data_IF_588206294205
#
_entry.id   IF_588206294205
#
_cell.length_a   1.000
_cell.length_b   1.000
_cell.length_c   1.000
_cell.angle_alpha   90.00
_cell.angle_beta   90.00
_cell.angle_gamma   90.00
#
_symmetry.space_group_name_H-M   'P 1'
#
loop_
_entity.id
_entity.type
_entity.pdbx_description
1 polymer ?
#
# COMPACT_ATOMS: atom_id res chain seq x y z
N UNK A 1 37.19 8.13 51.46
CA UNK A 1 37.43 6.86 51.97
C UNK A 1 35.71 5.71 51.87
N UNK A 2 35.69 5.29 51.33
CA UNK A 2 35.44 3.85 50.76
C UNK A 2 35.24 3.40 48.89
N UNK A 3 36.25 2.33 49.08
CA UNK A 3 36.61 1.40 48.46
C UNK A 3 35.78 0.39 48.67
N UNK A 4 34.85 -0.25 47.25
CA UNK A 4 34.36 -1.35 47.30
C UNK A 4 34.90 -2.12 45.73
N UNK A 5 35.61 -2.68 45.57
CA UNK A 5 35.60 -3.66 43.94
C UNK A 5 34.71 -4.60 44.07
N UNK A 6 34.00 -4.49 43.10
CA UNK A 6 33.53 -5.67 43.10
C UNK A 6 33.35 -6.14 40.81
N UNK A 7 34.12 -6.76 40.55
CA UNK A 7 34.26 -7.55 39.16
C UNK A 7 33.26 -8.59 39.26
N UNK A 8 31.77 -7.93 38.49
CA UNK A 8 31.10 -9.65 37.86
C UNK A 8 31.20 -9.34 36.69
N UNK A 9 31.56 -10.88 36.68
CA UNK A 9 32.54 -11.56 35.22
C UNK A 9 30.75 -11.65 34.49
N UNK A 10 30.92 -10.98 32.87
CA UNK A 10 30.23 -11.25 32.09
C UNK A 10 30.34 -12.67 31.48
N UNK A 11 30.34 -13.96 32.06
CA UNK A 11 29.93 -15.38 31.43
C UNK A 11 29.22 -16.46 32.01
N UNK A 12 27.63 -16.10 31.47
CA UNK A 12 26.18 -17.00 31.54
C UNK A 12 25.39 -16.22 30.49
N UNK A 13 25.41 -16.71 28.89
CA UNK A 13 24.53 -16.77 27.95
C UNK A 13 24.51 -18.31 27.93
N UNK A 14 23.69 -18.86 27.84
CA UNK A 14 23.29 -19.73 27.63
C UNK A 14 23.10 -19.88 26.41
N UNK A 15 23.60 -21.17 25.80
CA UNK A 15 23.43 -21.30 23.92
C UNK A 15 22.17 -21.85 23.54
N UNK A 16 21.35 -21.48 22.94
CA UNK A 16 19.93 -22.48 22.49
C UNK A 16 20.82 -22.83 20.83
N UNK A 17 20.74 -23.44 20.95
CA UNK A 17 20.90 -24.24 19.61
C UNK A 17 21.86 -26.16 20.00
N UNK A 18 20.84 -27.05 19.79
CA UNK A 18 21.56 -27.87 19.42
C UNK A 18 20.43 -29.19 18.91
N UNK A 19 20.51 -29.87 18.06
CA UNK A 19 21.00 -31.05 17.29
C UNK A 19 19.29 -31.80 17.02
N UNK A 20 18.80 -31.83 15.98
CA UNK A 20 17.93 -33.50 14.99
C UNK A 20 18.11 -34.49 15.50
N UNK A 21 17.47 -35.71 15.76
CA UNK A 21 18.18 -36.95 15.43
C UNK A 21 17.83 -37.01 14.23
N UNK A 22 18.60 -37.70 13.22
CA UNK A 22 18.26 -38.61 11.81
C UNK A 22 17.57 -39.98 12.28
N UNK A 23 16.37 -39.85 11.44
CA UNK A 23 16.06 -41.66 11.29
C UNK A 23 16.10 -41.77 9.74
N UNK A 24 16.32 -42.95 9.42
CA UNK A 24 16.34 -43.84 8.13
C UNK A 24 15.22 -43.93 7.53
N UNK A 25 15.31 -43.46 6.33
CA UNK A 25 14.72 -43.93 4.80
C UNK A 25 13.78 -45.40 4.85
N UNK A 26 12.71 -45.02 4.49
CA UNK A 26 11.93 -45.98 3.45
C UNK A 26 11.29 -45.15 2.23
N UNK A 27 11.75 -45.51 0.80
CA UNK A 27 11.50 -45.31 -0.24
C UNK A 27 9.72 -45.86 -1.01
N UNK A 28 8.95 -45.21 -1.80
CA UNK A 28 8.49 -45.73 -2.58
C UNK A 28 7.74 -44.55 -3.34
N UNK A 29 7.16 -44.55 -4.45
CA UNK A 29 7.07 -42.98 -5.44
C UNK A 29 5.64 -42.06 -5.31
N UNK A 30 4.97 -41.46 -5.09
CA UNK A 30 4.02 -41.17 -5.53
C UNK A 30 3.85 -39.75 -5.73
N UNK A 31 3.37 -39.94 -7.13
CA UNK A 31 3.42 -38.36 -8.17
C UNK A 31 2.54 -37.39 -7.51
N UNK A 32 3.46 -36.06 -6.83
CA UNK A 32 2.76 -34.72 -6.90
C UNK A 32 2.51 -34.38 -7.63
N UNK A 33 0.73 -34.28 -8.49
CA UNK A 33 0.29 -33.64 -9.31
C UNK A 33 -0.12 -31.90 -7.97
N UNK A 34 0.52 -30.72 -8.91
CA UNK A 34 0.71 -29.66 -8.73
C UNK A 34 -0.35 -29.14 -8.22
N UNK A 35 -1.10 -28.84 -7.12
CA UNK A 35 -2.54 -28.29 -6.67
C UNK A 35 -3.15 -26.46 -6.92
N UNK A 36 -2.07 -26.00 -7.89
CA UNK A 36 -1.88 -24.50 -7.77
C UNK A 36 -3.55 -24.04 -9.39
N UNK A 37 -4.48 -24.89 -9.93
CA UNK A 37 -5.18 -24.38 -10.39
C UNK A 37 -6.49 -25.61 -10.24
N UNK A 38 -6.79 -25.47 -9.46
CA UNK A 38 -8.08 -26.19 -9.50
C UNK A 38 -9.68 -24.99 -8.84
N UNK A 39 -10.38 -24.86 -9.39
CA UNK A 39 -11.38 -24.04 -9.42
C UNK A 39 -12.17 -24.06 -8.00
N UNK A 40 -12.79 -22.47 -7.76
CA UNK A 40 -13.68 -23.03 -6.45
C UNK A 40 -14.60 -23.81 -6.26
N UNK A 41 -14.36 -24.16 -4.86
CA UNK A 41 -15.74 -25.47 -4.27
C UNK A 41 -16.91 -24.70 -4.58
N UNK A 42 -18.37 -25.53 -4.88
CA UNK A 42 -19.29 -25.43 -5.43
C UNK A 42 -19.95 -25.09 -3.55
N UNK A 43 -21.12 -24.11 -3.91
CA UNK A 43 -21.98 -24.11 -2.32
C UNK A 43 -22.25 -25.06 -1.57
N UNK A 44 -22.24 -24.55 -0.50
CA UNK A 44 -22.89 -25.61 0.18
C UNK A 44 -24.12 -26.00 0.13
N UNK A 45 -24.68 -27.15 -0.09
CA UNK A 45 -26.08 -28.14 -0.60
C UNK A 45 -27.09 -27.80 1.07
N UNK A 46 -28.21 -27.84 0.68
CA UNK A 46 -29.13 -27.76 2.01
C UNK A 46 -30.05 -29.32 2.17
N UNK A 47 -30.07 -29.43 3.27
CA UNK A 47 -30.48 -30.57 3.65
C UNK A 47 -32.36 -30.99 3.27
N UNK A 48 -32.88 -31.98 3.10
CA UNK A 48 -34.06 -31.98 3.13
C UNK A 48 -35.43 -30.94 3.94
N UNK A 49 -34.67 -30.34 4.73
CA UNK A 49 -35.38 -29.65 6.39
C UNK A 49 -34.64 -28.45 5.88
N UNK A 50 -34.30 -27.88 5.15
CA UNK A 50 -33.63 -26.72 4.72
C UNK A 50 -32.15 -26.42 5.46
N UNK A 51 -31.61 -27.03 6.58
CA UNK A 51 -30.00 -26.57 7.10
C UNK A 51 -29.35 -27.07 5.99
N UNK A 52 -28.15 -26.09 5.97
CA UNK A 52 -26.94 -25.95 5.67
C UNK A 52 -25.82 -27.34 6.03
N UNK A 53 -25.62 -28.26 4.48
CA UNK A 53 -25.07 -29.26 5.11
C UNK A 53 -23.64 -29.01 4.99
N UNK A 54 -22.74 -29.46 6.38
CA UNK A 54 -21.32 -28.99 6.54
C UNK A 54 -20.61 -30.11 5.84
N UNK A 55 -19.65 -29.50 4.90
CA UNK A 55 -18.73 -30.61 4.33
C UNK A 55 -17.18 -29.67 4.02
N UNK A 56 -16.47 -30.75 3.76
CA UNK A 56 -15.24 -30.08 3.67
C UNK A 56 -15.05 -29.47 1.58
N UNK A 57 -14.42 -28.74 1.75
CA UNK A 57 -14.16 -28.04 0.18
C UNK A 57 -13.87 -29.10 -0.99
N UNK A 58 -12.85 -30.07 -0.31
CA UNK A 58 -12.70 -31.48 -1.22
C UNK A 58 -14.21 -31.82 -1.78
N UNK A 59 -14.36 -32.79 -0.45
CA UNK A 59 -15.76 -33.76 -0.11
C UNK A 59 -16.95 -33.09 -1.31
N UNK A 60 -17.08 -31.23 -1.31
CA UNK A 60 -17.88 -31.13 -1.97
C UNK A 60 -17.37 -31.32 -3.68
N UNK A 61 -16.24 -31.04 -4.15
CA UNK A 61 -15.85 -31.16 -5.41
C UNK A 61 -15.97 -32.74 -6.23
N UNK A 62 -15.58 -33.91 -5.02
CA UNK A 62 -15.91 -34.86 -5.00
C UNK A 62 -17.28 -35.59 -5.42
N UNK A 63 -18.14 -35.12 -4.35
CA UNK A 63 -19.58 -35.60 -4.13
C UNK A 63 -20.08 -35.25 -5.71
N UNK A 64 -20.00 -34.22 -6.13
CA UNK A 64 -20.62 -33.17 -7.68
C UNK A 64 -20.00 -33.88 -8.72
N UNK A 65 -18.77 -34.47 -8.54
CA UNK A 65 -17.83 -35.22 -9.68
C UNK A 65 -18.41 -36.59 -9.97
N UNK A 66 -18.79 -37.20 -8.30
CA UNK A 66 -19.12 -38.73 -8.50
C UNK A 66 -20.90 -38.57 -8.42
N UNK A 67 -21.76 -37.62 -8.18
CA UNK A 67 -23.19 -37.31 -8.70
C UNK A 67 -23.37 -37.83 -7.50
N UNK A 68 -23.42 -37.72 -6.14
CA UNK A 68 -23.35 -37.96 -4.72
C UNK A 68 -24.09 -37.06 -4.14
N UNK A 69 -25.49 -36.99 -3.70
CA UNK A 69 -25.59 -35.95 -2.84
C UNK A 69 -25.51 -36.12 -1.11
N UNK A 70 -24.59 -34.95 -1.39
CA UNK A 70 -23.78 -34.32 0.31
C UNK A 70 -25.07 -34.43 1.55
N UNK A 71 -26.10 -34.71 1.54
CA UNK A 71 -26.72 -34.60 2.42
C UNK A 71 -27.71 -36.12 2.70
N UNK A 72 -27.04 -36.88 2.10
CA UNK A 72 -27.49 -38.69 1.93
C UNK A 72 -26.39 -39.34 2.93
N UNK A 73 -25.11 -38.64 3.09
CA UNK A 73 -23.99 -38.74 3.87
C UNK A 73 -23.81 -38.39 5.57
N UNK A 74 -23.73 -39.26 6.37
CA UNK A 74 -23.30 -39.26 7.61
C UNK A 74 -21.44 -38.55 7.25
N UNK A 75 -21.24 -37.03 7.90
CA UNK A 75 -19.91 -36.45 8.16
C UNK A 75 -19.27 -37.43 9.28
N UNK A 76 -18.15 -37.60 9.39
CA UNK A 76 -17.37 -38.63 10.20
C UNK A 76 -16.29 -37.08 10.78
N UNK A 77 -15.81 -36.03 10.50
CA UNK A 77 -15.40 -35.01 10.94
C UNK A 77 -15.73 -34.31 11.82
N UNK A 78 -14.70 -33.22 12.60
CA UNK A 78 -15.83 -32.67 13.47
C UNK A 78 -17.07 -31.33 13.38
N UNK A 79 -17.57 -31.69 14.59
CA UNK A 79 -18.79 -31.52 14.30
C UNK A 79 -20.00 -31.84 12.98
N UNK A 80 -19.87 -33.16 12.99
CA UNK A 80 -20.54 -33.87 11.85
C UNK A 80 -20.04 -33.38 10.44
N UNK A 81 -19.36 -32.79 10.31
CA UNK A 81 -18.58 -32.52 9.05
C UNK A 81 -18.20 -33.43 7.71
N UNK A 82 -19.04 -33.61 6.73
CA UNK A 82 -18.47 -34.61 5.71
C UNK A 82 -17.44 -34.15 5.21
N UNK A 83 -16.06 -35.39 5.25
CA UNK A 83 -14.47 -35.27 5.03
C UNK A 83 -14.61 -35.86 3.74
N UNK A 84 -13.59 -35.78 3.35
CA UNK A 84 -12.92 -36.60 1.79
C UNK A 84 -13.30 -38.53 1.63
N UNK A 85 -12.99 -38.59 3.22
CA UNK A 85 -12.87 -40.35 3.59
C UNK A 85 -14.43 -40.31 3.12
N UNK A 86 -15.27 -39.91 3.60
CA UNK A 86 -16.76 -40.52 3.89
C UNK A 86 -17.33 -40.48 2.55
N UNK A 87 -16.90 -39.15 1.18
CA UNK A 87 -17.31 -39.51 -0.22
C UNK A 87 -16.26 -40.22 -0.67
N UNK A 88 -15.52 -40.87 -0.31
CA UNK A 88 -15.09 -42.02 -0.78
C UNK A 88 -15.43 -43.58 -0.66
N UNK A 89 -15.79 -43.56 0.54
CA UNK A 89 -16.42 -44.43 0.83
C UNK A 89 -18.29 -44.70 0.86
N UNK A 90 -18.66 -43.91 0.42
CA UNK A 90 -20.08 -43.51 -0.58
C UNK A 90 -19.79 -44.37 -1.83
N UNK A 91 -18.59 -43.98 -2.86
CA UNK A 91 -18.53 -44.06 -3.86
C UNK A 91 -18.42 -45.93 -3.87
N UNK A 92 -17.57 -46.44 -3.13
CA UNK A 92 -16.83 -47.70 -3.34
C UNK A 92 -18.21 -48.52 -2.41
N UNK A 93 -19.17 -47.96 -1.84
CA UNK A 93 -20.64 -48.78 -1.43
C UNK A 93 -21.89 -48.46 -2.23
N UNK A 94 -21.79 -47.91 -3.25
CA UNK A 94 -22.20 -47.70 -4.78
C UNK A 94 -23.30 -46.90 -4.44
N UNK A 95 -23.55 -45.84 -3.51
CA UNK A 95 -24.61 -44.79 -3.02
C UNK A 95 -25.57 -44.40 -4.84
N UNK A 96 -26.53 -44.23 -4.74
CA UNK A 96 -27.89 -44.20 -6.13
C UNK A 96 -27.19 -42.80 -6.04
N UNK A 97 -26.67 -42.83 -7.73
CA UNK A 97 -26.86 -41.54 -8.82
C UNK A 97 -28.01 -41.14 -9.02
N UNK A 98 -28.51 -39.72 -9.01
CA UNK A 98 -29.38 -38.87 -8.92
C UNK A 98 -29.88 -39.30 -10.64
N UNK A 99 -31.07 -40.14 -10.92
CA UNK A 99 -31.07 -39.88 -12.23
C UNK A 99 -32.06 -38.62 -12.50
N UNK A 100 -31.69 -37.81 -13.70
CA UNK A 100 -32.58 -36.96 -14.12
C UNK A 100 -33.75 -37.12 -14.38
N UNK A 101 -34.33 -36.31 -14.27
CA UNK A 101 -35.92 -36.41 -13.85
C UNK A 101 -36.32 -36.20 -15.00
N UNK A 102 -37.01 -37.22 -15.97
CA UNK A 102 -37.54 -36.95 -17.60
C UNK A 102 -38.71 -35.81 -17.55
N UNK A 103 -38.54 -34.81 -18.41
CA UNK A 103 -39.45 -33.81 -18.61
C UNK A 103 -41.24 -34.61 -18.82
N UNK A 104 -42.22 -34.22 -18.90
CA UNK A 104 -42.97 -34.32 -19.38
C UNK A 104 -43.42 -33.21 -20.73
N UNK A 105 -43.41 -33.96 -22.27
CA UNK A 105 -43.61 -33.25 -23.28
C UNK A 105 -45.28 -32.11 -23.26
N UNK A 106 -45.27 -31.41 -23.61
CA UNK A 106 -45.99 -30.54 -23.84
C UNK A 106 -45.87 -29.74 -25.18
N UNK A 107 -46.97 -29.83 -26.17
CA UNK A 107 -47.23 -28.76 -27.43
C UNK A 107 -46.95 -27.32 -27.43
N UNK A 108 -46.70 -27.26 -28.86
CA UNK A 108 -46.29 -25.88 -29.20
C UNK A 108 -47.52 -25.05 -29.27
N UNK A 109 -47.21 -23.45 -28.60
CA UNK A 109 -48.14 -22.52 -28.59
C UNK A 109 -46.83 -21.39 -28.32
N UNK A 110 -46.42 -20.31 -29.67
CA UNK A 110 -46.53 -19.19 -29.53
C UNK A 110 -45.21 -18.09 -28.99
N UNK A 111 -44.58 -18.23 -30.29
CA UNK A 111 -43.53 -16.74 -30.16
C UNK A 111 -43.91 -16.00 -29.54
N UNK A 112 -43.74 -15.07 -28.57
CA UNK A 112 -43.18 -13.68 -27.83
C UNK A 112 -41.71 -13.83 -27.51
N UNK A 113 -40.95 -12.67 -28.21
CA UNK A 113 -39.45 -12.25 -28.06
C UNK A 113 -39.34 -12.03 -26.97
N UNK A 114 -38.47 -12.46 -26.15
CA UNK A 114 -38.14 -12.06 -24.69
C UNK A 114 -36.88 -11.88 -24.74
N UNK A 115 -36.73 -10.10 -24.92
CA UNK A 115 -35.10 -10.26 -25.14
C UNK A 115 -34.21 -11.01 -23.86
N UNK A 116 -32.99 -11.28 -23.81
CA UNK A 116 -32.33 -11.33 -22.90
C UNK A 116 -32.24 -10.15 -21.53
N UNK A 117 -32.70 -10.42 -20.59
CA UNK A 117 -32.17 -9.54 -19.58
C UNK A 117 -30.89 -9.87 -19.31
N UNK A 118 -29.93 -8.96 -19.09
CA UNK A 118 -28.46 -8.65 -18.37
C UNK A 118 -28.85 -8.88 -17.05
N UNK A 119 -27.83 -9.99 -16.64
CA UNK A 119 -27.89 -9.66 -14.98
C UNK A 119 -27.41 -8.53 -14.47
N UNK A 120 -28.77 -7.90 -13.44
CA UNK A 120 -28.31 -6.67 -12.89
C UNK A 120 -26.98 -6.56 -12.42
N UNK A 121 -25.87 -5.98 -12.72
CA UNK A 121 -24.93 -5.91 -12.22
C UNK A 121 -25.22 -5.44 -9.94
N UNK A 122 -24.57 -6.53 -9.49
CA UNK A 122 -25.07 -6.25 -8.40
C UNK A 122 -23.57 -4.70 -7.66
N UNK A 123 -24.61 -4.12 -7.22
CA UNK A 123 -23.80 -2.41 -7.28
C UNK A 123 -22.76 -2.86 -5.62
N UNK A 124 -21.74 -2.35 -5.98
CA UNK A 124 -20.45 -2.53 -4.79
C UNK A 124 -21.31 -2.26 -3.41
N UNK A 125 -21.17 -3.03 -2.35
CA UNK A 125 -21.39 -2.82 -1.09
C UNK A 125 -21.38 -1.25 -1.15
N UNK A 126 -21.93 -0.73 -0.13
CA UNK A 126 -22.31 0.45 0.01
C UNK A 126 -20.87 0.45 1.09
N UNK A 127 -19.88 2.46 1.19
CA UNK A 127 -19.29 2.07 1.82
C UNK A 127 -19.56 2.00 3.36
N UNK A 128 -19.25 1.41 4.67
CA UNK A 128 -19.58 1.09 5.77
C UNK A 128 -20.32 3.04 6.30
N UNK A 129 -21.12 2.74 6.50
CA UNK A 129 -21.61 4.14 6.99
C UNK A 129 -20.98 4.05 8.30
N UNK A 130 -20.10 5.37 8.70
CA UNK A 130 -19.37 5.81 9.94
C UNK A 130 -20.14 5.94 10.82
N UNK A 131 -19.95 6.12 12.26
CA UNK A 131 -21.07 6.94 13.12
C UNK A 131 -21.39 8.07 12.99
N UNK A 132 -22.80 8.44 12.99
CA UNK A 132 -23.22 9.77 12.59
C UNK A 132 -22.96 10.30 13.54
N UNK A 133 -21.76 11.15 13.80
CA UNK A 133 -20.97 12.17 14.33
C UNK A 133 -22.39 13.18 14.89
N UNK A 134 -23.48 13.38 14.16
CA UNK A 134 -24.63 14.82 14.49
C UNK A 134 -25.33 13.40 15.52
N UNK A 135 -26.03 12.37 15.33
CA UNK A 135 -27.11 12.36 15.87
C UNK A 135 -26.31 12.04 17.33
N UNK A 136 -25.13 11.70 17.35
CA UNK A 136 -24.33 11.46 18.53
C UNK A 136 -24.17 12.50 19.32
N UNK A 137 -23.98 13.65 18.63
CA UNK A 137 -23.96 15.02 19.56
C UNK A 137 -25.01 15.44 19.90
N UNK A 138 -25.99 15.34 19.07
CA UNK A 138 -27.61 15.88 19.64
C UNK A 138 -27.95 14.73 20.77
N UNK A 139 -27.62 13.44 21.11
CA UNK A 139 -27.98 12.53 21.53
C UNK A 139 -27.43 12.60 23.27
N UNK A 140 -26.24 13.60 23.43
CA UNK A 140 -25.09 13.80 24.19
C UNK A 140 -25.72 15.47 24.55
N UNK A 141 -26.29 15.75 24.09
CA UNK A 141 -26.78 17.11 24.42
C UNK A 141 -24.86 18.12 24.46
N UNK A 142 -24.28 18.03 23.46
CA UNK A 142 -23.27 18.53 22.94
C UNK A 142 -23.13 19.69 22.09
N UNK A 143 -22.32 21.31 22.74
CA UNK A 143 -22.96 22.07 21.86
C UNK A 143 -21.65 21.96 20.54
N UNK A 144 -22.00 22.43 19.19
CA UNK A 144 -21.19 22.68 18.22
C UNK A 144 -21.61 23.49 17.16
N UNK A 145 -20.81 23.52 16.23
CA UNK A 145 -21.14 24.77 15.35
C UNK A 145 -20.93 23.15 13.64
N UNK A 146 -22.31 23.60 13.26
CA UNK A 146 -22.02 22.33 11.61
C UNK A 146 -21.79 24.04 10.55
N UNK A 147 -20.53 23.51 10.18
CA UNK A 147 -20.09 23.73 8.79
C UNK A 147 -20.09 23.44 7.87
N UNK A 148 -20.58 23.80 6.65
CA UNK A 148 -20.67 22.53 5.09
C UNK A 148 -19.16 22.78 4.70
N UNK A 149 -19.12 21.52 4.58
CA UNK A 149 -17.69 21.37 3.68
C UNK A 149 -17.78 22.17 2.20
N UNK A 150 -16.76 22.80 1.81
CA UNK A 150 -16.65 23.13 0.42
C UNK A 150 -16.37 21.93 -0.80
N UNK A 151 -16.40 22.08 -1.80
CA UNK A 151 -16.42 21.08 -2.95
C UNK A 151 -14.96 20.56 -2.59
N UNK A 152 -14.28 21.01 -2.80
CA UNK A 152 -12.65 20.57 -2.51
C UNK A 152 -12.95 19.56 -1.54
N UNK A 153 -12.83 20.24 -0.18
CA UNK A 153 -13.03 19.08 0.66
C UNK A 153 -14.12 17.79 1.08
N UNK A 154 -14.90 17.82 0.37
CA UNK A 154 -15.69 16.64 -0.19
C UNK A 154 -14.84 15.82 -1.08
N UNK A 155 -14.28 16.32 -2.22
CA UNK A 155 -13.70 15.55 -2.63
C UNK A 155 -12.37 14.97 -2.22
N UNK A 156 -11.76 15.41 -1.61
CA UNK A 156 -10.59 15.34 -0.70
C UNK A 156 -10.77 14.33 0.72
N UNK A 157 -11.83 14.41 1.12
CA UNK A 157 -12.69 13.68 2.02
C UNK A 157 -12.94 12.12 1.14
N UNK A 158 -13.83 11.99 -0.08
CA UNK A 158 -14.03 11.16 -0.84
C UNK A 158 -12.74 10.00 -1.20
N UNK A 159 -12.21 10.69 -1.51
CA UNK A 159 -10.41 10.72 -2.42
C UNK A 159 -9.49 9.75 -1.31
N UNK A 160 -9.34 10.51 -0.07
CA UNK A 160 -8.82 9.85 1.03
C UNK A 160 -9.40 8.61 1.91
N UNK A 161 -10.49 8.56 1.86
CA UNK A 161 -11.11 7.28 2.64
C UNK A 161 -10.78 6.06 1.38
N UNK A 162 -11.58 6.75 0.51
CA UNK A 162 -11.11 5.51 -0.47
C UNK A 162 -9.46 5.16 -0.60
N UNK A 163 -8.79 5.69 -0.46
CA UNK A 163 -7.21 5.37 -0.61
C UNK A 163 -6.74 4.42 0.78
N UNK A 164 -7.21 4.88 2.23
CA UNK A 164 -7.25 4.29 2.89
C UNK A 164 -7.70 2.86 3.16
N UNK A 165 -8.87 2.42 2.59
CA UNK A 165 -9.92 1.62 2.71
C UNK A 165 -9.62 0.75 1.41
N UNK A 166 -8.86 0.90 0.59
CA UNK A 166 -8.32 -0.18 -0.62
C UNK A 166 -7.10 0.06 -0.80
N UNK A 167 -6.10 0.90 -0.18
CA UNK A 167 -4.27 0.63 -0.63
C UNK A 167 -4.10 0.18 0.77
N UNK A 168 -3.58 -1.25 0.56
CA UNK A 168 -2.76 -1.27 1.96
C UNK A 168 -1.51 -0.71 1.80
N UNK A 169 -1.65 0.47 2.64
CA UNK A 169 -0.25 0.85 3.50
C UNK A 169 1.10 0.38 4.03
N UNK A 170 1.80 0.09 3.36
CA UNK A 170 2.77 -0.24 4.04
C UNK A 170 4.06 0.91 4.47
N UNK A 171 4.74 1.20 5.67
CA UNK A 171 5.60 1.97 5.89
C UNK A 171 7.07 2.32 6.39
N UNK A 172 8.02 2.69 5.82
CA UNK A 172 9.41 3.02 6.23
C UNK A 172 10.32 4.10 6.27
N UNK A 173 10.60 4.09 7.73
CA UNK A 173 11.49 5.02 7.82
C UNK A 173 12.87 5.43 7.68
N UNK A 174 13.47 6.44 7.24
CA UNK A 174 15.49 6.66 7.50
C UNK A 174 15.40 8.05 7.91
N UNK A 175 16.76 8.13 8.89
CA UNK A 175 17.02 9.40 8.79
C UNK A 175 18.34 9.95 8.36
N UNK A 176 18.21 10.80 7.93
CA UNK A 176 19.11 11.17 6.35
C UNK A 176 20.15 12.42 7.10
N UNK A 177 21.16 12.64 7.11
CA UNK A 177 22.02 13.89 7.59
C UNK A 177 21.88 14.64 6.44
N UNK A 178 21.84 16.22 6.67
CA UNK A 178 21.30 16.91 5.76
C UNK A 178 22.74 17.96 6.04
N UNK A 179 23.78 17.98 6.51
CA UNK A 179 24.23 18.94 6.84
C UNK A 179 25.42 19.49 5.52
N UNK A 180 25.28 18.56 4.39
CA UNK A 180 26.62 18.53 2.84
C UNK A 180 25.02 19.28 2.28
N UNK A 181 23.84 19.01 2.40
CA UNK A 181 22.98 19.52 1.24
C UNK A 181 22.69 20.84 1.90
N UNK A 182 22.78 21.69 2.90
CA UNK A 182 22.74 23.00 3.79
C UNK A 182 23.97 23.48 3.25
N UNK A 183 25.08 22.98 3.31
CA UNK A 183 26.64 23.72 2.53
C UNK A 183 26.14 23.79 1.15
N UNK A 184 25.97 22.65 0.23
CA UNK A 184 26.40 22.83 -1.24
C UNK A 184 25.18 23.68 -1.60
N UNK A 185 23.41 24.00 -0.79
CA UNK A 185 22.36 24.75 -1.46
C UNK A 185 23.24 26.02 -0.76
N UNK A 186 24.01 26.70 0.32
CA UNK A 186 24.38 28.06 0.76
C UNK A 186 25.35 28.50 -0.57
N UNK A 187 26.55 27.27 -0.66
CA UNK A 187 27.60 28.08 -1.59
C UNK A 187 27.11 28.28 -3.37
N UNK A 188 25.86 27.40 -3.91
CA UNK A 188 24.76 27.66 -5.00
C UNK A 188 23.98 28.51 -4.94
N UNK A 189 23.25 29.22 -3.67
CA UNK A 189 22.55 30.48 -3.83
C UNK A 189 23.68 31.60 -3.49
N UNK A 190 24.62 31.63 -2.55
CA UNK A 190 25.93 32.55 -2.75
C UNK A 190 26.44 32.87 -4.50
N UNK A 191 26.78 31.80 -4.95
CA UNK A 191 27.35 32.13 -6.65
C UNK A 191 25.94 32.67 -7.38
N UNK A 192 25.01 32.30 -7.05
CA UNK A 192 23.96 32.10 -8.15
C UNK A 192 23.29 34.09 -7.73
N UNK A 193 23.81 34.50 -6.92
CA UNK A 193 23.44 35.42 -6.23
C UNK A 193 24.26 37.03 -7.01
N UNK A 194 25.71 36.47 -7.23
CA UNK A 194 26.71 37.22 -7.37
C UNK A 194 26.91 37.06 -8.58
N UNK A 195 26.37 36.47 -9.36
CA UNK A 195 26.39 36.28 -11.31
C UNK A 195 25.08 36.87 -11.56
N UNK A 196 23.90 37.24 -10.45
CA UNK A 196 22.48 38.27 -10.85
C UNK A 196 21.56 37.01 -11.37
N UNK A 197 21.42 35.83 -10.98
CA UNK A 197 20.82 34.73 -11.62
C UNK A 197 19.13 34.84 -10.48
N UNK A 198 17.99 34.15 -11.62
CA UNK A 198 16.58 35.56 -11.16
C UNK A 198 16.71 33.09 -10.41
N UNK A 199 17.39 32.60 -8.83
CA UNK A 199 16.49 31.42 -8.93
C UNK A 199 17.29 31.59 -7.22
N UNK A 200 16.75 31.30 -6.20
CA UNK A 200 17.09 30.59 -4.91
C UNK A 200 16.61 29.33 -4.59
N UNK A 201 17.89 28.12 -4.70
CA UNK A 201 17.52 27.23 -3.74
C UNK A 201 17.10 26.51 -2.89
N UNK A 202 16.01 26.10 -2.59
CA UNK A 202 15.14 25.26 -1.44
C UNK A 202 15.86 24.25 -1.10
N UNK A 203 15.90 23.81 0.32
CA UNK A 203 15.90 22.27 0.58
C UNK A 203 15.20 21.32 -0.59
N UNK A 204 13.76 21.74 -0.16
CA UNK A 204 12.87 21.12 -1.43
C UNK A 204 12.91 20.90 -2.53
N UNK A 205 14.10 21.49 -2.86
CA UNK A 205 14.34 21.13 -4.41
C UNK A 205 15.39 19.91 -4.60
N UNK A 206 16.24 19.94 -3.68
CA UNK A 206 17.00 18.76 -3.73
C UNK A 206 16.47 17.77 -3.17
N UNK A 207 15.89 17.77 -2.30
CA UNK A 207 14.44 16.45 -2.14
C UNK A 207 13.72 15.92 -3.58
N UNK A 208 13.72 16.73 -4.25
CA UNK A 208 12.82 16.63 -5.73
C UNK A 208 13.43 16.24 -6.41
N UNK A 209 14.28 16.73 -6.58
CA UNK A 209 15.78 16.20 -7.26
C UNK A 209 16.40 14.67 -7.48
N UNK A 210 16.66 14.52 -5.60
CA UNK A 210 16.88 13.38 -5.45
C UNK A 210 15.89 12.05 -5.28
N UNK A 211 14.26 12.55 -5.35
CA UNK A 211 13.39 11.56 -5.11
C UNK A 211 13.22 10.98 -6.88
N UNK A 212 13.17 12.21 -7.73
CA UNK A 212 13.51 11.43 -9.22
C UNK A 212 14.62 10.76 -9.74
N UNK A 213 15.87 10.98 -9.10
CA UNK A 213 16.96 10.33 -9.28
C UNK A 213 16.66 8.87 -8.47
N UNK A 214 16.35 8.60 -7.98
CA UNK A 214 16.03 7.51 -6.96
C UNK A 214 15.15 6.63 -7.64
N UNK A 215 14.11 7.25 -8.14
CA UNK A 215 12.94 6.36 -9.08
C UNK A 215 13.86 5.95 -9.98
N UNK A 216 14.84 6.74 -11.04
CA UNK A 216 15.53 6.03 -12.28
C UNK A 216 16.54 5.18 -11.57
N UNK A 217 16.97 5.11 -10.53
CA UNK A 217 17.78 3.80 -10.44
C UNK A 217 16.71 2.67 -9.72
N UNK A 218 15.81 3.13 -9.09
CA UNK A 218 14.94 1.98 -8.41
C UNK A 218 12.95 1.90 -9.26
N UNK A 219 13.16 1.82 -10.34
CA UNK A 219 12.10 1.65 -11.67
C UNK A 219 10.67 1.70 -10.91
N UNK A 220 10.60 0.33 -9.66
CA UNK A 220 9.64 -0.54 -9.22
C UNK A 220 8.72 0.31 -8.25
N UNK A 221 9.97 1.59 -7.96
CA UNK A 221 9.25 2.04 -6.49
C UNK A 221 8.39 3.43 -7.63
N UNK A 222 8.39 3.41 -8.97
CA UNK A 222 7.84 4.43 -9.85
C UNK A 222 6.78 3.94 -10.43
N UNK A 223 5.86 3.53 -9.46
CA UNK A 223 4.46 2.69 -9.92
C UNK A 223 3.55 2.67 -9.38
N UNK A 224 2.45 1.85 -10.06
CA UNK A 224 0.73 2.34 -9.75
C UNK A 224 0.16 0.81 -9.86
N UNK A 225 -0.84 0.53 -9.07
CA UNK A 225 -1.66 -0.71 -9.13
C UNK A 225 -3.06 -0.12 -10.09
N UNK A 226 -2.94 -1.37 -11.45
CA UNK A 226 -4.23 -1.82 -11.83
C UNK A 226 -5.32 -2.94 -12.23
N UNK A 227 -4.95 -3.16 -10.54
CA UNK A 227 -6.14 -4.59 -10.12
C UNK A 227 -5.26 -5.33 -10.46
N UNK A 228 -5.05 -6.30 -11.65
CA UNK A 228 -4.61 -7.44 -12.01
C UNK A 228 -2.90 -7.16 -12.73
N UNK A 229 -2.68 -6.13 -12.73
CA UNK A 229 -1.10 -5.69 -12.92
C UNK A 229 -0.60 -4.81 -12.07
N UNK A 230 0.59 -4.59 -12.34
CA UNK A 230 1.33 -3.52 -11.70
C UNK A 230 2.03 -2.23 -13.13
N UNK A 231 2.00 -0.78 -12.95
CA UNK A 231 2.23 -0.51 -13.94
C UNK A 231 3.41 0.15 -13.55
N UNK A 232 4.91 0.54 -14.53
CA UNK A 232 5.79 0.57 -14.12
C UNK A 232 6.51 2.18 -14.54
N UNK A 233 6.37 3.16 -14.49
CA UNK A 233 6.39 4.40 -15.28
C UNK A 233 7.84 5.27 -15.55
N UNK A 234 7.74 5.14 -17.07
CA UNK A 234 9.43 5.56 -17.32
C UNK A 234 10.04 6.95 -16.89
N UNK A 235 9.20 7.64 -16.81
CA UNK A 235 9.47 9.28 -16.08
C UNK A 235 9.43 9.45 -14.63
N UNK A 236 9.99 10.06 -13.75
CA UNK A 236 9.61 10.67 -12.76
C UNK A 236 8.44 12.02 -12.47
N UNK A 237 7.52 11.66 -12.45
CA UNK A 237 6.72 13.07 -12.33
C UNK A 237 6.36 13.25 -10.95
N UNK A 238 7.18 14.09 -10.41
CA UNK A 238 6.76 14.41 -8.69
C UNK A 238 5.47 14.98 -8.62
N UNK A 239 4.97 14.91 -7.90
CA UNK A 239 4.02 15.47 -7.27
C UNK A 239 4.47 16.20 -6.09
N UNK A 240 4.25 17.55 -5.81
CA UNK A 240 4.62 18.06 -4.00
C UNK A 240 3.43 18.73 -3.78
N UNK A 241 3.04 18.39 -2.48
CA UNK A 241 1.95 18.86 -1.78
C UNK A 241 2.28 20.42 -1.66
N UNK A 242 1.33 21.26 -1.92
CA UNK A 242 1.22 22.35 -1.81
C UNK A 242 -0.11 23.16 -0.97
N UNK A 243 0.13 23.42 0.28
CA UNK A 243 -1.09 24.04 1.40
C UNK A 243 -1.53 25.49 0.71
N UNK A 244 -2.71 25.19 0.74
CA UNK A 244 -3.71 26.52 -0.24
C UNK A 244 -5.15 26.75 0.76
N UNK A 245 -5.25 27.97 0.62
CA UNK A 245 -6.54 28.12 1.65
C UNK A 245 -7.77 27.46 1.24
N UNK A 246 -8.07 26.49 2.51
CA UNK A 246 -9.29 25.74 2.46
C UNK A 246 -8.73 23.99 2.10
N UNK A 247 -7.29 23.88 1.36
CA UNK A 247 -7.27 22.51 1.56
C UNK A 247 -6.00 22.11 0.81
N UNK A 248 -5.30 21.30 0.12
CA UNK A 248 -4.34 21.25 -0.40
C UNK A 248 -4.51 20.78 -1.88
N UNK A 249 -3.46 21.36 -2.54
CA UNK A 249 -3.15 20.96 -4.07
C UNK A 249 -1.76 19.96 -4.16
N UNK A 250 -1.72 19.18 -5.23
CA UNK A 250 -0.56 18.62 -5.74
C UNK A 250 -0.27 18.94 -7.04
N UNK A 251 0.80 20.05 -7.14
CA UNK A 251 1.30 20.91 -8.68
C UNK A 251 2.42 19.24 -8.95
N UNK A 252 2.21 19.14 -9.66
CA UNK A 252 3.58 17.94 -10.49
C UNK A 252 4.77 18.38 -11.59
N UNK A 253 5.87 18.51 -10.96
CA UNK A 253 6.79 18.45 -11.78
C UNK A 253 7.55 17.42 -12.24
N UNK A 254 6.95 17.70 -13.94
CA UNK A 254 7.10 16.47 -15.00
C UNK A 254 8.68 16.09 -15.39
N UNK A 255 8.92 14.93 -15.55
CA UNK A 255 10.13 14.28 -15.80
C UNK A 255 11.15 15.33 -14.63
N UNK A 256 11.40 14.69 -13.52
CA UNK A 256 12.15 15.65 -12.53
C UNK A 256 13.45 15.33 -12.88
N UNK A 257 13.59 14.02 -13.36
CA UNK A 257 14.83 13.31 -13.57
C UNK A 257 15.99 14.14 -14.68
N UNK A 258 15.19 14.62 -15.24
CA UNK A 258 15.53 15.26 -16.32
C UNK A 258 16.55 16.56 -16.24
N UNK A 259 15.77 17.46 -14.73
CA UNK A 259 15.71 18.49 -14.87
C UNK A 259 17.10 18.94 -13.74
N UNK A 260 17.65 19.64 -13.94
CA UNK A 260 18.83 21.08 -12.94
C UNK A 260 18.06 21.47 -11.88
N UNK A 261 18.49 21.35 -10.71
CA UNK A 261 18.42 22.16 -9.65
C UNK A 261 17.52 23.80 -10.01
N UNK A 262 17.99 24.28 -10.55
CA UNK A 262 17.58 25.49 -10.70
C UNK A 262 16.48 25.74 -11.68
N UNK A 263 16.19 24.68 -12.30
CA UNK A 263 14.85 24.53 -12.73
C UNK A 263 13.97 24.29 -12.35
N UNK A 264 13.60 23.32 -11.78
CA UNK A 264 13.14 22.89 -10.63
C UNK A 264 12.49 23.98 -9.58
N UNK A 265 13.59 24.60 -9.21
CA UNK A 265 13.10 25.67 -8.32
C UNK A 265 12.29 26.67 -9.01
N UNK A 266 12.65 27.47 -9.79
CA UNK A 266 12.01 27.94 -10.81
C UNK A 266 10.43 28.00 -11.17
N UNK A 267 10.56 26.20 -11.57
CA UNK A 267 9.13 25.74 -12.03
C UNK A 267 8.44 25.33 -10.52
N UNK A 268 9.12 24.74 -9.59
CA UNK A 268 8.20 24.65 -8.17
C UNK A 268 7.92 25.79 -7.66
N UNK A 269 8.10 27.12 -7.77
CA UNK A 269 7.96 28.59 -7.02
C UNK A 269 7.17 28.92 -8.00
N UNK A 270 7.22 28.94 -9.10
CA UNK A 270 5.73 29.62 -10.36
C UNK A 270 4.98 28.50 -9.95
N UNK A 271 5.01 26.99 -10.07
CA UNK A 271 3.09 26.29 -9.58
C UNK A 271 2.87 26.59 -8.44
N UNK A 272 3.89 26.62 -7.16
CA UNK A 272 3.28 26.90 -5.64
C UNK A 272 2.26 28.06 -5.56
N UNK A 273 2.75 29.27 -6.56
CA UNK A 273 2.56 30.85 -6.47
C UNK A 273 0.97 30.21 -7.41
N UNK A 274 1.05 29.70 -8.94
CA UNK A 274 0.09 29.89 -8.75
C UNK A 274 -1.33 28.61 -8.36
N UNK A 275 -0.79 27.64 -7.76
CA UNK A 275 -1.73 26.93 -6.52
C UNK A 275 -2.66 27.85 -5.40
N UNK A 276 -1.57 28.61 -5.08
CA UNK A 276 -2.01 29.69 -3.82
C UNK A 276 -3.40 31.04 -4.53
N UNK A 277 -3.33 31.25 -5.63
CA UNK A 277 -3.77 32.10 -6.34
C UNK A 277 -4.74 31.15 -7.27
N UNK A 278 -5.10 29.86 -6.93
CA UNK A 278 -6.54 29.30 -7.86
C UNK A 278 -6.08 28.99 -9.21
N UNK A 279 -5.06 29.51 -9.52
CA UNK A 279 -4.41 29.34 -11.21
C UNK A 279 -3.67 27.76 -11.76
N UNK A 280 -3.79 26.99 -11.37
CA UNK A 280 -3.43 26.03 -12.20
C UNK A 280 -4.59 25.40 -12.98
N UNK A 281 -3.44 24.85 -14.01
CA UNK A 281 -4.57 24.03 -15.03
C UNK A 281 -4.45 22.35 -14.17
N UNK A 282 -5.74 21.76 -14.58
CA UNK A 282 -5.39 20.44 -14.76
C UNK A 282 -4.36 19.01 -14.67
N UNK A 283 -3.98 19.57 -15.99
CA UNK A 283 -2.59 19.02 -15.95
C UNK A 283 -1.32 18.92 -15.58
N UNK A 284 -1.50 20.01 -14.65
CA UNK A 284 -0.38 20.21 -13.99
C UNK A 284 -0.36 20.00 -11.99
N UNK A 285 -1.58 19.68 -12.05
CA UNK A 285 -1.73 18.74 -10.82
C UNK A 285 -2.60 17.61 -10.86
N UNK A 286 -2.33 16.76 -12.15
CA UNK A 286 -3.07 15.31 -12.40
C UNK A 286 -1.77 14.92 -12.82
N UNK A 287 -1.43 13.78 -12.60
CA UNK A 287 -0.85 12.39 -13.13
C UNK A 287 0.91 12.13 -13.35
N UNK A 288 0.91 13.06 -12.25
CA UNK A 288 1.98 12.75 -11.04
C UNK A 288 2.42 11.26 -11.25
N UNK A 289 3.49 10.46 -10.87
CA UNK A 289 3.77 9.01 -10.50
C UNK A 289 3.75 8.66 -9.04
N UNK A 290 4.83 10.15 -8.16
CA UNK A 290 5.03 9.76 -7.10
C UNK A 290 4.52 11.31 -6.38
N UNK A 291 4.48 11.27 -5.09
CA UNK A 291 3.74 11.86 -4.47
C UNK A 291 5.63 12.88 -3.46
N UNK A 292 5.10 13.95 -3.07
CA UNK A 292 6.33 14.14 -2.05
C UNK A 292 5.21 15.13 -0.92
N UNK A 293 5.76 15.11 0.50
CA UNK A 293 4.99 15.99 1.42
C UNK A 293 5.79 16.17 2.38
N UNK A 294 5.55 17.94 2.68
CA UNK A 294 6.98 18.43 3.82
C UNK A 294 6.28 19.23 4.53
N UNK A 295 6.46 18.63 5.90
CA UNK A 295 5.90 19.40 7.01
C UNK A 295 7.31 20.26 7.81
N UNK A 296 8.10 19.52 7.15
CA UNK A 296 9.42 20.48 8.07
C UNK A 296 9.03 21.64 8.47
N UNK A 297 8.72 22.80 7.64
CA UNK A 297 8.08 23.90 8.08
C UNK A 297 7.46 23.85 9.37
N UNK A 298 6.69 23.64 9.55
CA UNK A 298 5.52 23.42 11.24
C UNK A 298 6.35 22.86 12.15
N UNK A 299 7.62 22.38 11.56
CA UNK A 299 8.45 21.75 13.22
C UNK A 299 8.02 20.31 13.76
N UNK A 300 7.15 19.51 12.11
CA UNK A 300 6.68 18.31 12.61
C UNK A 300 8.04 17.33 12.02
N UNK A 301 8.76 16.49 12.87
CA UNK A 301 9.78 15.51 12.91
C UNK A 301 9.47 14.16 12.60
N UNK A 302 8.23 13.53 12.20
CA UNK A 302 8.12 12.44 11.81
C UNK A 302 6.81 12.40 11.10
N UNK A 303 6.42 11.93 10.26
CA UNK A 303 4.18 11.82 9.63
C UNK A 303 4.22 10.81 8.67
N UNK A 304 2.99 9.94 8.49
CA UNK A 304 2.92 8.64 7.94
C UNK A 304 1.57 9.70 6.69
N UNK A 305 2.04 10.20 5.54
CA UNK A 305 1.57 10.24 4.64
C UNK A 305 0.40 9.20 3.75
N UNK A 306 -0.89 9.55 3.57
CA UNK A 306 -1.67 8.48 2.82
C UNK A 306 -1.30 9.16 1.53
N UNK A 307 -1.47 7.76 1.05
CA UNK A 307 -0.86 7.18 -0.87
C UNK A 307 -2.47 7.98 -1.45
N UNK A 308 -1.79 8.90 -2.51
CA UNK A 308 -3.08 9.79 -3.26
C UNK A 308 -3.17 8.61 -4.92
N UNK A 309 -3.58 7.55 -4.84
CA UNK A 309 -3.90 7.07 -5.77
C UNK A 309 -4.37 7.82 -7.41
N UNK A 310 -3.69 7.05 -8.58
CA UNK A 310 -3.34 5.88 -8.72
C UNK A 310 -1.61 5.88 -7.72
N UNK A 311 -1.03 6.54 -7.47
CA UNK A 311 0.76 6.86 -7.23
C UNK A 311 0.65 5.44 -6.18
N UNK A 312 1.58 4.71 -6.25
CA UNK A 312 1.88 4.21 -5.12
C UNK A 312 2.60 4.55 -4.01
N UNK A 313 3.50 5.38 -4.47
CA UNK A 313 4.16 5.76 -3.09
C UNK A 313 4.39 7.12 -2.91
N UNK A 314 4.19 7.35 -1.54
CA UNK A 314 4.56 8.79 -1.41
C UNK A 314 5.53 9.05 0.06
N UNK A 315 6.13 9.91 -0.24
CA UNK A 315 7.24 10.69 0.75
C UNK A 315 7.03 11.70 1.35
N UNK A 316 6.99 11.32 3.08
CA UNK A 316 6.85 12.20 4.20
C UNK A 316 8.34 12.79 4.60
N UNK A 317 8.29 14.32 4.49
CA UNK A 317 9.67 14.47 4.97
C UNK A 317 9.46 15.77 6.17
N UNK A 318 9.70 15.35 7.62
CA UNK A 318 10.05 15.90 8.48
C UNK A 318 10.92 16.98 8.77
N UNK A 319 11.19 17.67 9.65
CA UNK A 319 11.78 18.80 9.72
C UNK A 319 13.29 18.62 10.27
N UNK A 320 14.15 19.75 9.86
CA UNK A 320 15.59 19.12 9.73
C UNK A 320 16.15 20.26 11.27
N UNK A 321 16.47 18.86 12.33
CA UNK A 321 16.93 19.46 13.30
C UNK A 321 18.21 18.82 13.62
N UNK A 322 19.10 19.60 14.57
CA UNK A 322 20.64 19.38 15.10
C UNK A 322 19.91 18.07 16.20
N UNK A 323 20.66 16.97 15.99
CA UNK A 323 20.64 15.56 17.11
C UNK A 323 22.02 15.01 17.14
N UNK A 324 22.18 14.42 18.27
CA UNK A 324 23.00 13.88 18.69
C UNK A 324 23.68 12.37 17.72
N UNK A 325 24.36 12.13 17.43
CA UNK A 325 24.57 11.16 16.30
C UNK A 325 26.41 10.41 16.98
N UNK A 326 26.67 8.79 16.28
CA UNK A 326 27.61 8.63 16.18
C UNK A 326 28.70 8.51 14.94
N UNK A 327 29.63 9.44 15.23
CA UNK A 327 30.11 9.59 13.88
C UNK A 327 31.77 8.48 14.05
N UNK A 328 32.33 7.97 13.48
CA UNK A 328 33.62 7.45 13.91
C UNK A 328 33.82 6.76 15.31
N UNK A 329 32.94 6.46 15.59
CA UNK A 329 32.94 5.87 16.75
C UNK A 329 33.28 6.84 18.35
N UNK A 330 33.00 8.35 17.88
CA UNK A 330 32.59 9.19 18.73
C UNK A 330 31.44 10.01 18.75
N UNK A 331 31.10 10.75 19.69
CA UNK A 331 29.36 11.15 19.58
C UNK A 331 29.62 12.94 18.93
N UNK A 332 28.82 13.14 17.96
CA UNK A 332 28.85 14.19 17.58
C UNK A 332 27.76 14.92 17.31
N UNK A 333 27.81 16.01 17.19
CA UNK A 333 26.18 16.92 16.34
C UNK A 333 26.15 16.49 14.66
N UNK A 334 24.90 16.47 14.22
CA UNK A 334 24.42 16.74 13.06
C UNK A 334 23.10 17.21 13.05
N UNK A 335 22.72 17.72 11.25
CA UNK A 335 21.54 18.10 11.36
C UNK A 335 20.89 17.12 10.88
N UNK A 336 20.10 16.16 11.06
CA UNK A 336 19.54 14.74 10.56
C UNK A 336 17.51 15.69 10.38
N UNK A 337 17.09 14.76 9.18
CA UNK A 337 16.01 14.75 8.45
C UNK A 337 15.46 13.46 8.65
N UNK A 338 14.29 13.00 9.38
CA UNK A 338 13.20 12.17 9.30
C UNK A 338 12.55 12.37 7.78
N UNK A 339 12.61 11.08 7.00
CA UNK A 339 11.87 10.54 5.71
C UNK A 339 10.80 9.34 6.36
N UNK A 340 9.24 9.45 5.80
CA UNK A 340 8.88 8.00 6.04
C UNK A 340 8.04 8.16 4.38
N UNK A 341 8.59 6.74 3.87
CA UNK A 341 7.78 6.37 3.26
C UNK A 341 6.79 5.18 3.25
N UNK A 342 5.45 5.79 2.83
CA UNK A 342 4.46 5.20 2.22
C UNK A 342 4.49 4.41 1.01
N UNK A 343 3.81 3.06 0.85
CA UNK A 343 3.99 2.36 -0.13
C UNK A 343 2.32 1.78 -0.07
N UNK A 344 1.99 1.37 -1.43
CA UNK A 344 1.06 0.53 -2.12
C UNK A 344 1.60 -0.69 -2.05
N UNK A 345 1.72 -1.57 -0.81
CA UNK A 345 1.94 -3.17 -0.83
C UNK A 345 2.07 -4.22 -1.93
N UNK A 346 0.86 -3.60 -2.49
CA UNK A 346 0.18 -4.54 -3.37
C UNK A 346 1.17 -5.05 -4.74
N UNK A 347 2.08 -3.65 -4.84
CA UNK A 347 3.53 -3.22 -5.80
C UNK A 347 4.49 -3.06 -5.41
N UNK A 348 4.89 -2.33 -4.53
CA UNK A 348 6.25 -1.70 -3.79
C UNK A 348 5.81 -3.04 -2.59
N UNK A 349 7.26 -3.94 -2.79
CA UNK A 349 7.46 -4.33 -1.57
C UNK A 349 8.40 -3.90 -0.71
N UNK A 350 8.52 -4.05 0.52
CA UNK A 350 9.74 -3.47 1.98
C UNK A 350 10.95 -3.30 1.04
N UNK A 351 11.24 -4.21 0.15
CA UNK A 351 12.39 -4.33 -0.30
C UNK A 351 12.63 -3.56 -1.20
N UNK A 352 11.74 -3.08 -2.16
CA UNK A 352 11.78 -1.81 -3.41
C UNK A 352 11.55 -0.55 -2.41
N UNK A 353 11.04 -0.54 -1.42
CA UNK A 353 10.72 0.57 -0.69
C UNK A 353 12.14 1.24 0.09
N UNK A 354 13.20 0.07 0.86
CA UNK A 354 14.33 0.41 1.13
C UNK A 354 15.23 0.68 0.84
N UNK A 355 15.62 0.11 -0.74
CA UNK A 355 16.41 0.36 -1.93
C UNK A 355 16.05 1.84 -2.15
N UNK A 356 14.96 1.98 -2.46
CA UNK A 356 14.53 3.58 -3.01
C UNK A 356 14.88 4.98 -1.72
N UNK A 357 14.93 4.31 -0.44
CA UNK A 357 15.30 5.36 0.50
C UNK A 357 16.71 5.10 0.56
N UNK A 358 17.40 3.81 0.59
CA UNK A 358 18.97 3.83 0.42
C UNK A 358 19.54 4.91 -0.47
N UNK A 359 19.42 4.74 -1.53
CA UNK A 359 19.27 5.49 -2.80
C UNK A 359 19.05 7.00 -2.46
N UNK A 360 17.61 7.12 -2.15
CA UNK A 360 17.48 8.82 -1.60
C UNK A 360 18.60 9.80 -0.61
N UNK A 361 18.66 8.73 0.07
CA UNK A 361 20.04 8.72 1.58
C UNK A 361 21.20 9.21 1.18
N UNK A 362 21.44 8.34 0.54
CA UNK A 362 23.34 8.58 -0.77
C UNK A 362 23.02 10.08 -1.36
N UNK A 363 21.98 9.90 -1.95
CA UNK A 363 22.10 11.31 -3.11
C UNK A 363 21.87 12.49 -1.98
N UNK A 364 21.25 12.84 -1.06
CA UNK A 364 20.88 13.38 0.11
C UNK A 364 21.98 13.68 0.51
N UNK A 365 22.90 12.88 1.63
CA UNK A 365 23.96 12.57 2.08
C UNK A 365 25.10 13.54 1.48
N UNK A 366 25.77 12.87 0.12
CA UNK A 366 26.45 13.35 -0.78
C UNK A 366 25.52 14.20 -2.12
N UNK A 367 25.42 15.33 -1.95
CA UNK A 367 24.56 16.53 -2.57
C UNK A 367 25.35 16.32 -4.23
N UNK A 368 26.63 16.14 -4.25
CA UNK A 368 27.50 16.82 -5.38
C UNK A 368 26.98 15.44 -6.42
N UNK A 369 27.08 14.08 -5.73
CA UNK A 369 26.66 12.79 -6.66
C UNK A 369 24.89 13.32 -8.02
N UNK A 370 24.06 14.25 -7.28
CA UNK A 370 23.29 14.71 -7.99
C UNK A 370 23.37 15.68 -9.58
N UNK A 371 24.39 15.97 -9.68
CA UNK A 371 25.34 17.11 -10.67
C UNK A 371 25.97 16.23 -11.64
N UNK A 372 25.93 14.83 -11.61
CA UNK A 372 26.51 13.61 -12.29
C UNK A 372 25.58 13.04 -12.97
#
# INVERSE_FOLDING_TARGET
IYTVKDTLSLHDALPICSAAPQAAASSAPGTQASLENAPPAPPAPKDASGNRVFASPLARRMAKQAGIDLASLNGTGPHGRVVRADVEQAIERGAPAQQPAAQPAAEPAAQAQAQPQQPAAQKPPAPAQGVDAKASADSLGMAYEEVPLNNMRKTIAKRLSESKQTVPHFYLSVDIEMDEVFKVRKELNDRAQARGEDYKLSVNDFIIRACALSLKKVPQANAAFNGSSALFFEHADVSVAVAIEGGLITPVIKKAETKGLATISKEMKDLAKRARDGKLKPEEYQGGTFSLSNLGMFGITNFQAIINPPQACILAVGTSEQRPVVKDGALSVATMMSCTLSVDHRVVDGAIGANFLSELRKLLEDPMSMLL
#
